data_IF_803203278437
#
_entry.id   IF_803203278437
#
_cell.length_a   1.000
_cell.length_b   1.000
_cell.length_c   1.000
_cell.angle_alpha   90.00
_cell.angle_beta   90.00
_cell.angle_gamma   90.00
#
_symmetry.space_group_name_H-M   'P 1'
#
loop_
_entity.id
_entity.type
_entity.pdbx_description
1 polymer ?
#
# COMPACT_ATOMS: atom_id res chain seq x y z
N UNK A 1 -20.39 11.41 -0.55
CA UNK A 1 -19.94 10.59 0.76
C UNK A 1 -17.90 10.80 0.37
N UNK A 2 -17.47 10.93 1.49
CA UNK A 2 -16.42 11.07 1.53
C UNK A 2 -14.92 10.57 0.62
N UNK A 3 -14.19 10.82 0.40
CA UNK A 3 -12.58 10.21 -0.37
C UNK A 3 -11.62 9.33 0.66
N UNK A 4 -11.46 7.72 0.60
CA UNK A 4 -10.58 7.19 1.79
C UNK A 4 -9.84 6.86 1.47
N UNK A 5 -9.05 5.94 2.20
CA UNK A 5 -7.61 4.97 2.06
C UNK A 5 -7.88 4.26 1.11
N UNK A 6 -8.86 3.88 1.15
CA UNK A 6 -9.34 2.61 0.30
C UNK A 6 -9.40 3.31 -1.50
N UNK A 7 -10.18 4.29 -1.52
CA UNK A 7 -10.49 5.00 -2.81
C UNK A 7 -8.79 5.06 -3.30
N UNK A 8 -8.16 6.01 -2.48
CA UNK A 8 -7.05 5.94 -2.34
C UNK A 8 -5.94 4.89 -3.73
N UNK A 9 -5.98 3.93 -2.81
CA UNK A 9 -5.52 2.36 -3.22
C UNK A 9 -6.54 1.61 -4.32
N UNK A 10 -7.57 2.20 -4.62
CA UNK A 10 -7.99 1.74 -5.95
C UNK A 10 -7.48 2.75 -7.40
N UNK A 11 -7.54 3.79 -6.73
CA UNK A 11 -7.07 4.67 -8.13
C UNK A 11 -5.54 4.46 -8.09
N UNK A 12 -4.79 4.13 -7.40
CA UNK A 12 -3.24 3.34 -7.74
C UNK A 12 -3.31 2.23 -8.52
N UNK A 13 -4.00 1.73 -7.85
CA UNK A 13 -4.04 0.15 -8.91
C UNK A 13 -5.00 0.07 -10.24
N UNK A 14 -5.78 1.09 -10.34
CA UNK A 14 -6.37 0.95 -11.67
C UNK A 14 -5.51 1.90 -12.52
N UNK A 15 -4.86 2.52 -12.28
CA UNK A 15 -3.68 3.17 -13.18
C UNK A 15 -2.66 2.32 -13.20
N UNK A 16 -2.36 1.26 -12.39
CA UNK A 16 -1.02 0.10 -12.93
C UNK A 16 -2.30 -0.71 -14.04
N UNK A 17 -3.09 -0.99 -13.65
CA UNK A 17 -4.00 -1.93 -14.45
C UNK A 17 -4.06 -1.28 -16.09
N UNK A 18 -4.34 -0.07 -15.74
CA UNK A 18 -4.31 0.70 -17.26
C UNK A 18 -3.30 0.91 -17.85
N UNK A 19 -2.01 0.48 -17.49
CA UNK A 19 -0.33 0.73 -18.11
C UNK A 19 -0.54 -1.12 -18.40
N UNK A 20 -0.94 -1.80 -18.30
CA UNK A 20 -1.11 -3.22 -18.24
C UNK A 20 0.36 -3.65 -17.35
N UNK A 21 0.44 -3.06 -16.43
CA UNK A 21 1.49 -3.62 -15.25
C UNK A 21 0.69 -4.45 -14.13
N UNK A 22 1.87 -5.86 -14.56
CA UNK A 22 0.76 -6.81 -13.54
C UNK A 22 1.59 -7.28 -12.37
N UNK A 23 2.99 -6.74 -12.08
CA UNK A 23 3.52 -6.54 -10.92
C UNK A 23 4.19 -5.76 -10.61
N UNK A 24 4.01 -4.75 -9.18
CA UNK A 24 4.89 -3.50 -8.69
C UNK A 24 5.52 -3.95 -7.33
N UNK A 25 6.20 -3.54 -7.07
CA UNK A 25 7.11 -2.89 -5.71
C UNK A 25 6.36 -2.14 -5.01
N UNK A 26 5.82 -1.50 -4.36
CA UNK A 26 4.95 -0.55 -3.39
C UNK A 26 5.66 -0.54 -1.89
N UNK A 27 5.92 0.41 -2.43
CA UNK A 27 6.83 1.27 -0.97
C UNK A 27 6.01 2.61 -0.40
N UNK A 28 5.77 2.72 0.57
CA UNK A 28 4.61 3.53 1.40
C UNK A 28 5.25 4.38 2.84
N UNK A 29 5.22 5.65 2.43
CA UNK A 29 5.71 6.71 4.12
C UNK A 29 4.80 7.37 4.23
N UNK A 30 4.65 7.54 5.56
CA UNK A 30 3.41 8.23 6.18
C UNK A 30 2.03 7.25 5.98
N UNK A 31 1.27 8.31 5.22
CA UNK A 31 -0.24 8.07 5.04
C UNK A 31 0.26 6.95 3.40
N UNK A 32 1.20 6.77 3.21
CA UNK A 32 1.27 6.19 1.75
C UNK A 32 1.50 4.72 2.15
N UNK A 33 2.08 4.52 3.57
CA UNK A 33 1.99 2.95 4.13
C UNK A 33 0.56 2.56 4.20
N UNK A 34 -0.06 3.10 4.47
CA UNK A 34 -1.54 2.40 4.75
C UNK A 34 -2.03 3.02 3.91
N UNK A 35 -2.15 3.60 2.40
CA UNK A 35 -2.36 3.16 0.66
C UNK A 35 -1.86 1.90 0.74
N UNK A 36 -0.85 1.66 0.98
CA UNK A 36 -0.33 0.57 0.80
C UNK A 36 -0.87 -0.72 0.84
N UNK A 37 -1.38 -0.55 2.16
CA UNK A 37 -1.45 -1.82 2.92
C UNK A 37 -3.17 -2.02 2.34
N UNK A 38 -4.00 -0.82 2.04
CA UNK A 38 -5.21 -1.08 1.38
C UNK A 38 -4.82 -1.63 -0.17
N UNK A 39 -4.03 -1.21 -0.72
CA UNK A 39 -3.81 -1.50 -2.55
C UNK A 39 -3.47 -3.21 -1.75
N UNK A 40 -3.07 -3.80 -1.64
CA UNK A 40 -2.98 -5.47 -1.57
C UNK A 40 -4.29 -6.20 -1.52
N UNK A 41 -4.67 -5.54 -0.74
CA UNK A 41 -6.48 -6.11 -0.58
C UNK A 41 -7.12 -6.20 -2.26
N UNK A 42 -6.85 -5.07 -3.01
CA UNK A 42 -7.42 -4.75 -4.06
C UNK A 42 -7.46 -5.38 -5.38
N UNK A 43 -8.41 -6.22 -6.00
CA UNK A 43 -7.97 -7.04 -7.18
C UNK A 43 -7.00 -6.20 -8.33
N UNK A 44 -6.20 -7.50 -8.97
CA UNK A 44 -5.51 -6.26 -10.40
C UNK A 44 -4.52 -6.92 -10.32
N UNK A 45 -3.18 -5.63 -10.34
CA UNK A 45 -2.26 -5.78 -10.35
C UNK A 45 -1.97 -6.41 -8.81
N UNK A 46 -0.31 -7.26 -9.10
CA UNK A 46 -0.19 -7.61 -7.96
C UNK A 46 0.41 -7.21 -7.39
N UNK A 47 0.45 -6.46 -6.24
CA UNK A 47 1.64 -5.72 -5.34
C UNK A 47 2.53 -6.53 -4.24
N UNK A 48 3.53 -5.95 -4.54
CA UNK A 48 4.75 -6.50 -3.53
C UNK A 48 4.99 -5.38 -2.38
N UNK A 49 4.78 -5.28 -1.32
CA UNK A 49 5.06 -4.22 -0.86
C UNK A 49 5.84 -4.12 0.62
N UNK A 50 6.79 -2.93 0.31
CA UNK A 50 7.85 -2.95 1.02
C UNK A 50 7.37 -1.88 2.45
N UNK A 51 7.18 -2.44 3.46
CA UNK A 51 6.26 -1.82 4.52
C UNK A 51 7.75 -0.45 5.57
N UNK A 52 7.79 0.44 5.17
CA UNK A 52 8.32 1.01 6.19
C UNK A 52 7.51 1.73 7.28
N UNK A 53 7.39 1.20 7.75
CA UNK A 53 6.28 1.48 9.10
C UNK A 53 7.47 1.68 10.31
N UNK A 54 7.85 2.89 10.23
CA UNK A 54 8.11 3.49 11.86
C UNK A 54 6.87 3.38 12.59
N UNK A 55 6.74 1.85 13.47
CA UNK A 55 5.51 1.89 14.02
C UNK A 55 5.27 3.35 15.05
N UNK A 56 4.46 3.85 14.56
CA UNK A 56 3.97 5.10 15.79
C UNK A 56 3.51 4.81 17.15
N UNK A 57 4.40 4.20 18.20
CA UNK A 57 4.77 3.46 18.99
C UNK A 57 4.42 2.29 19.91
N UNK A 58 4.99 1.26 18.60
CA UNK A 58 5.36 0.14 19.19
C UNK A 58 6.64 0.17 18.81
N UNK A 59 7.40 -0.05 19.50
CA UNK A 59 9.14 0.09 20.23
C UNK A 59 9.08 -1.83 19.74
N UNK A 60 10.25 -1.63 18.38
CA UNK A 60 10.50 -2.79 17.97
C UNK A 60 11.10 -3.33 19.03
N UNK A 61 10.76 -4.39 19.58
CA UNK A 61 11.06 -5.31 20.98
C UNK A 61 12.05 -5.91 19.63
N UNK A 62 13.36 -6.21 20.07
CA UNK A 62 14.53 -6.76 19.19
C UNK A 62 13.91 -8.41 19.59
N UNK A 63 14.24 -8.65 18.36
CA UNK A 63 14.28 -10.18 18.14
C UNK A 63 15.86 -10.28 18.96
N UNK A 64 15.51 -11.68 20.22
CA UNK A 64 17.28 -11.84 21.02
C UNK A 64 16.96 -13.21 20.22
#
# INVERSE_FOLDING_TARGET
MPYTLYDMAADAIGLLDALGIQSAHLVGRSMGGMIADHGQRIPGTRLVADFNYVQYGQSRAAAT
#
